data_IF_750009867226
#
_entry.id   IF_750009867226
#
_cell.length_a   1.000
_cell.length_b   1.000
_cell.length_c   1.000
_cell.angle_alpha   90.00
_cell.angle_beta   90.00
_cell.angle_gamma   90.00
#
_symmetry.space_group_name_H-M   'P 1'
#
loop_
_entity.id
_entity.type
_entity.pdbx_description
1 polymer ?
#
# COMPACT_ATOMS: atom_id res chain seq x y z
N UNK A 1 -34.17 -2.31 81.53
CA UNK A 1 -34.18 -1.45 80.23
C UNK A 1 -33.30 -0.48 80.91
N UNK A 2 -32.42 0.17 81.14
CA UNK A 2 -31.56 1.30 81.59
C UNK A 2 -31.42 2.44 80.23
N UNK A 3 -32.33 3.31 81.62
CA UNK A 3 -32.60 4.86 80.68
C UNK A 3 -31.40 5.40 79.98
N UNK A 4 -31.34 5.78 79.04
CA UNK A 4 -29.59 6.46 78.25
C UNK A 4 -29.59 8.24 78.35
N UNK A 5 -30.33 8.42 79.72
CA UNK A 5 -30.18 9.93 79.77
C UNK A 5 -29.59 10.23 80.60
N UNK A 6 -27.86 10.04 81.02
CA UNK A 6 -27.13 10.25 81.55
C UNK A 6 -25.72 9.66 81.03
N UNK A 7 -25.55 10.92 80.69
CA UNK A 7 -23.75 11.15 80.80
C UNK A 7 -23.32 12.11 79.09
N UNK A 8 -23.68 13.36 79.24
CA UNK A 8 -23.18 14.70 78.72
C UNK A 8 -22.82 15.84 79.61
N UNK A 9 -21.87 15.46 80.29
CA UNK A 9 -21.41 16.64 81.59
C UNK A 9 -21.40 18.05 80.10
N UNK A 10 -21.32 19.19 80.69
CA UNK A 10 -20.92 20.26 79.96
C UNK A 10 -19.44 20.17 79.48
N UNK A 11 -19.22 20.11 78.35
CA UNK A 11 -17.96 19.91 77.70
C UNK A 11 -17.50 21.27 77.37
N UNK A 12 -16.14 21.55 78.06
CA UNK A 12 -15.44 22.79 77.74
C UNK A 12 -14.43 22.83 76.48
N UNK A 13 -14.46 23.21 75.79
CA UNK A 13 -13.25 23.50 74.31
C UNK A 13 -12.97 24.71 74.43
N UNK A 14 -11.67 24.44 74.38
CA UNK A 14 -10.84 25.72 74.09
C UNK A 14 -11.59 27.08 74.94
N UNK A 15 -11.62 26.66 76.42
CA UNK A 15 -12.03 27.77 77.44
C UNK A 15 -13.45 28.26 77.03
N UNK A 16 -14.77 27.56 76.26
CA UNK A 16 -15.92 27.69 76.63
C UNK A 16 -16.64 26.61 76.98
N UNK A 17 -17.78 26.90 77.69
CA UNK A 17 -18.61 25.37 78.26
C UNK A 17 -20.04 25.57 77.29
N UNK A 18 -20.00 24.65 76.66
CA UNK A 18 -20.88 23.80 75.74
C UNK A 18 -22.15 23.30 76.90
N UNK A 19 -23.32 23.55 76.19
CA UNK A 19 -24.78 22.65 77.12
C UNK A 19 -24.79 21.15 76.59
N UNK A 20 -25.41 20.61 77.06
CA UNK A 20 -25.33 18.87 76.49
C UNK A 20 -26.01 19.60 75.47
N UNK A 21 -27.45 20.27 75.03
CA UNK A 21 -28.27 20.66 73.91
C UNK A 21 -27.13 21.13 73.08
N UNK A 22 -26.25 21.79 72.98
CA UNK A 22 -25.55 22.05 72.15
C UNK A 22 -24.55 21.26 71.11
N UNK A 23 -24.08 20.46 72.47
CA UNK A 23 -23.42 19.13 71.59
C UNK A 23 -23.92 18.22 71.32
N UNK A 24 -25.80 17.75 71.61
CA UNK A 24 -26.23 16.97 70.83
C UNK A 24 -26.76 17.69 68.92
N UNK A 25 -26.82 18.72 69.21
CA UNK A 25 -27.28 19.89 68.16
C UNK A 25 -26.07 19.47 67.08
N UNK A 26 -25.16 19.56 67.54
CA UNK A 26 -23.69 19.61 66.81
C UNK A 26 -23.21 18.53 65.72
N UNK A 27 -23.71 17.43 66.86
CA UNK A 27 -23.87 15.85 66.48
C UNK A 27 -24.97 15.79 65.42
N UNK A 28 -26.10 15.95 65.76
CA UNK A 28 -27.10 15.63 64.45
C UNK A 28 -26.40 16.12 63.10
N UNK A 29 -26.73 18.03 63.37
CA UNK A 29 -25.66 18.37 62.01
C UNK A 29 -24.64 17.98 61.59
N UNK A 30 -23.43 17.27 62.33
CA UNK A 30 -22.44 16.64 61.40
C UNK A 30 -22.59 15.20 61.04
N UNK A 31 -23.93 14.19 61.90
CA UNK A 31 -24.39 13.13 60.90
C UNK A 31 -25.05 13.34 59.81
N UNK A 32 -26.26 14.68 60.32
CA UNK A 32 -26.82 14.58 58.64
C UNK A 32 -25.64 15.21 57.36
N UNK A 33 -25.13 16.22 57.60
CA UNK A 33 -23.97 16.47 56.27
C UNK A 33 -22.99 15.02 55.50
N UNK A 34 -22.82 14.16 56.61
CA UNK A 34 -22.18 13.05 56.50
C UNK A 34 -23.25 11.72 55.46
N UNK A 35 -24.40 11.88 55.83
CA UNK A 35 -25.91 11.46 54.94
C UNK A 35 -25.82 11.92 54.06
N UNK A 36 -25.96 13.35 53.86
CA UNK A 36 -25.83 13.73 52.54
C UNK A 36 -24.80 13.60 51.35
N UNK A 37 -23.43 13.43 51.94
CA UNK A 37 -22.14 13.09 51.00
C UNK A 37 -22.32 11.74 50.95
N UNK A 38 -23.12 11.18 51.68
CA UNK A 38 -23.39 9.73 50.94
C UNK A 38 -23.99 8.95 50.13
N UNK A 39 -25.04 10.06 50.19
CA UNK A 39 -26.49 10.16 49.02
C UNK A 39 -25.95 10.47 47.70
N UNK A 40 -25.49 11.69 47.84
CA UNK A 40 -24.52 12.27 46.43
C UNK A 40 -23.74 11.18 45.46
N UNK A 41 -23.10 10.51 46.36
CA UNK A 41 -22.02 9.73 45.84
C UNK A 41 -22.63 8.67 45.54
N UNK A 42 -23.58 7.89 45.88
CA UNK A 42 -24.49 6.92 45.65
C UNK A 42 -25.36 7.44 44.18
N UNK A 43 -26.27 8.65 44.31
CA UNK A 43 -26.32 9.00 42.74
C UNK A 43 -25.33 9.24 41.81
N UNK A 44 -24.19 9.21 42.02
CA UNK A 44 -23.56 9.10 41.12
C UNK A 44 -23.23 8.22 40.64
N UNK A 45 -22.87 6.81 41.76
CA UNK A 45 -22.57 5.37 40.95
C UNK A 45 -23.49 5.14 40.64
N UNK A 46 -25.07 5.13 40.75
CA UNK A 46 -25.85 4.77 39.79
C UNK A 46 -25.67 5.10 38.09
N UNK A 47 -25.29 6.88 38.04
CA UNK A 47 -25.31 7.32 36.93
C UNK A 47 -24.22 6.39 36.53
N UNK A 48 -23.16 6.70 37.38
CA UNK A 48 -21.77 5.76 36.45
C UNK A 48 -22.47 4.70 35.87
N UNK A 49 -23.14 3.91 36.05
CA UNK A 49 -23.64 2.59 35.96
C UNK A 49 -24.59 2.56 34.48
N UNK A 50 -24.54 3.35 34.30
CA UNK A 50 -26.41 4.02 33.44
C UNK A 50 -25.95 4.43 32.42
N UNK A 51 -24.86 4.50 31.81
CA UNK A 51 -23.99 5.09 30.58
C UNK A 51 -23.90 3.87 29.86
N UNK A 52 -24.56 3.15 29.65
CA UNK A 52 -24.93 2.00 28.39
C UNK A 52 -24.29 2.45 27.60
N UNK A 53 -23.15 2.11 26.53
CA UNK A 53 -22.50 2.39 25.02
C UNK A 53 -23.73 2.62 24.26
N UNK A 54 -24.02 3.31 23.68
CA UNK A 54 -25.24 3.82 22.81
C UNK A 54 -24.14 3.05 21.67
N UNK A 55 -24.95 2.20 20.99
CA UNK A 55 -23.71 1.57 19.74
C UNK A 55 -24.45 2.23 18.44
N UNK A 56 -23.05 2.86 18.47
CA UNK A 56 -22.68 3.65 16.94
C UNK A 56 -23.08 3.10 16.10
N UNK A 57 -23.98 3.44 15.07
CA UNK A 57 -24.24 2.89 13.83
C UNK A 57 -23.25 2.73 12.67
N UNK A 58 -22.76 1.67 12.37
CA UNK A 58 -21.35 1.42 11.75
C UNK A 58 -21.81 2.03 10.50
N UNK A 59 -20.93 2.76 10.21
CA UNK A 59 -20.87 3.02 8.76
C UNK A 59 -21.10 1.94 7.69
N UNK A 60 -21.63 2.44 6.35
CA UNK A 60 -21.26 1.09 5.65
C UNK A 60 -20.01 0.84 5.47
N UNK A 61 -19.87 -0.27 4.57
CA UNK A 61 -19.08 -1.13 4.48
C UNK A 61 -17.73 -0.06 2.84
N UNK A 62 -16.79 0.36 2.82
CA UNK A 62 -16.40 1.08 1.46
C UNK A 62 -15.70 0.10 0.99
N UNK A 63 -16.65 0.16 -0.49
CA UNK A 63 -16.38 -1.23 -1.32
C UNK A 63 -14.56 -0.99 -1.65
N UNK A 64 -13.76 -2.01 -1.11
CA UNK A 64 -12.14 -2.04 -1.76
C UNK A 64 -12.25 -2.63 -3.41
N UNK A 65 -11.38 -2.02 -3.92
CA UNK A 65 -11.25 -2.50 -4.91
C UNK A 65 -9.40 -2.72 -5.44
N UNK A 66 -8.80 -3.72 -6.04
CA UNK A 66 -7.95 -3.92 -6.38
C UNK A 66 -7.36 -3.52 -7.94
N UNK A 67 -5.88 -2.92 -8.04
CA UNK A 67 -5.63 -2.92 -9.34
C UNK A 67 -5.13 -4.01 -9.90
N UNK A 68 -5.59 -4.35 -11.23
CA UNK A 68 -5.02 -5.29 -11.93
C UNK A 68 -4.21 -5.03 -12.97
N UNK A 69 -3.23 -5.24 -13.44
CA UNK A 69 -2.37 -5.76 -14.34
C UNK A 69 -1.98 -6.63 -15.68
N UNK A 70 -3.17 -7.07 -16.52
CA UNK A 70 -2.53 -8.52 -16.95
C UNK A 70 -2.04 -7.75 -18.53
N UNK A 71 -1.65 -8.96 -19.00
CA UNK A 71 -0.77 -9.08 -20.01
C UNK A 71 -1.56 -9.51 -21.12
N UNK A 72 -2.17 -8.45 -22.74
CA UNK A 72 -2.71 -8.98 -23.39
C UNK A 72 -2.27 -9.83 -24.52
N UNK A 73 -0.99 -9.06 -25.19
CA UNK A 73 -0.16 -9.70 -25.56
C UNK A 73 1.12 -9.23 -25.68
N UNK A 74 1.71 -10.13 -25.94
CA UNK A 74 3.38 -10.33 -26.43
C UNK A 74 3.68 -10.73 -27.61
N UNK A 75 4.44 -10.43 -28.34
CA UNK A 75 5.18 -10.25 -29.58
C UNK A 75 6.76 -10.01 -29.97
N UNK A 76 7.69 -10.83 -30.67
CA UNK A 76 8.54 -10.62 -31.04
C UNK A 76 9.09 -10.60 -32.23
N UNK A 77 9.84 -10.16 -32.60
CA UNK A 77 10.61 -9.93 -33.58
C UNK A 77 11.67 -10.52 -33.43
N UNK A 78 12.19 -11.93 -33.87
CA UNK A 78 13.79 -12.43 -33.72
C UNK A 78 14.80 -12.10 -34.74
N UNK A 79 14.67 -10.95 -35.69
CA UNK A 79 15.37 -10.67 -36.57
C UNK A 79 15.05 -9.50 -36.89
N UNK A 80 14.95 -8.17 -36.38
CA UNK A 80 14.83 -7.23 -37.15
C UNK A 80 15.53 -6.17 -38.44
N UNK A 81 16.34 -6.88 -38.37
CA UNK A 81 17.27 -6.34 -39.25
C UNK A 81 18.12 -7.76 -40.39
N UNK A 82 17.55 -8.13 -40.78
CA UNK A 82 17.49 -9.81 -41.65
C UNK A 82 18.86 -9.71 -42.19
N UNK A 83 19.55 -8.59 -42.68
CA UNK A 83 20.92 -8.40 -43.33
C UNK A 83 22.34 -8.47 -41.98
N UNK A 84 21.80 -8.56 -41.02
CA UNK A 84 23.00 -8.72 -39.65
C UNK A 84 22.27 -10.33 -39.22
N UNK A 85 23.61 -11.03 -38.98
CA UNK A 85 23.07 -12.39 -38.05
C UNK A 85 23.05 -12.11 -36.76
N UNK A 86 24.17 -10.82 -36.49
CA UNK A 86 24.40 -10.48 -34.74
C UNK A 86 22.89 -9.80 -34.66
N UNK A 87 21.97 -9.37 -35.33
CA UNK A 87 20.91 -9.21 -34.68
C UNK A 87 19.29 -10.01 -34.80
N UNK A 88 20.10 -11.46 -34.37
CA UNK A 88 19.48 -12.73 -34.48
C UNK A 88 19.14 -13.02 -33.23
N UNK A 89 18.07 -13.18 -32.13
CA UNK A 89 17.97 -14.05 -30.99
C UNK A 89 16.70 -14.31 -30.98
N UNK A 90 16.44 -15.69 -30.22
CA UNK A 90 15.58 -16.62 -29.92
C UNK A 90 15.27 -15.95 -29.08
N UNK A 91 13.17 -15.87 -29.20
CA UNK A 91 12.57 -15.45 -27.66
C UNK A 91 12.53 -15.51 -26.63
N UNK A 92 13.39 -16.84 -26.07
CA UNK A 92 13.28 -17.24 -25.15
C UNK A 92 14.66 -15.95 -24.21
N UNK A 93 15.46 -15.38 -25.30
CA UNK A 93 16.37 -14.64 -24.88
C UNK A 93 16.11 -13.75 -24.60
N UNK A 94 14.72 -12.90 -25.69
CA UNK A 94 14.67 -11.74 -25.14
C UNK A 94 13.69 -11.80 -24.10
N UNK A 95 12.43 -12.76 -23.47
CA UNK A 95 12.00 -12.57 -22.45
C UNK A 95 13.03 -13.01 -21.32
N UNK A 96 13.92 -13.57 -21.59
CA UNK A 96 15.07 -13.67 -20.06
C UNK A 96 15.89 -11.79 -20.11
N UNK A 97 15.78 -11.04 -21.47
CA UNK A 97 16.75 -9.70 -21.32
C UNK A 97 15.34 -8.78 -20.59
N UNK A 98 14.14 -9.15 -21.03
CA UNK A 98 12.79 -8.17 -20.32
C UNK A 98 12.77 -8.55 -19.27
N UNK A 99 13.14 -10.01 -18.80
CA UNK A 99 12.89 -10.14 -17.34
C UNK A 99 14.17 -9.61 -16.81
N UNK A 100 15.46 -9.65 -16.95
CA UNK A 100 16.77 -8.70 -16.28
C UNK A 100 16.42 -7.82 -15.76
N UNK A 101 15.49 -6.77 -17.35
CA UNK A 101 15.52 -5.24 -16.79
C UNK A 101 14.49 -4.89 -15.79
N UNK A 102 13.74 -5.67 -15.71
CA UNK A 102 12.64 -5.55 -14.63
C UNK A 102 12.94 -5.98 -13.15
N UNK A 103 13.51 -7.47 -13.15
CA UNK A 103 14.47 -7.24 -11.77
C UNK A 103 14.77 -5.86 -11.38
N UNK A 104 16.43 -5.49 -12.15
CA UNK A 104 16.95 -4.19 -10.94
C UNK A 104 16.13 -3.46 -11.17
N UNK A 105 14.33 -3.06 -11.74
CA UNK A 105 13.42 -2.34 -11.39
C UNK A 105 13.20 -2.16 -10.37
N UNK A 106 12.69 -3.95 -9.67
CA UNK A 106 12.28 -3.68 -8.35
C UNK A 106 13.08 -3.38 -6.88
N UNK A 107 14.47 -3.80 -7.76
CA UNK A 107 15.50 -4.04 -7.00
C UNK A 107 15.65 -2.28 -6.37
N UNK A 108 15.43 -1.52 -7.47
CA UNK A 108 15.31 -0.34 -7.31
C UNK A 108 14.24 0.57 -6.62
N UNK A 109 13.34 0.13 -7.08
CA UNK A 109 12.04 0.91 -5.93
C UNK A 109 11.99 0.46 -4.63
N UNK A 110 12.47 -1.17 -3.95
CA UNK A 110 12.76 -1.03 -3.13
C UNK A 110 13.57 -0.97 -2.39
N UNK A 111 14.66 0.23 -2.65
CA UNK A 111 15.37 0.83 -2.08
C UNK A 111 15.02 2.63 -1.91
N UNK A 112 14.28 2.98 -3.34
CA UNK A 112 13.76 4.49 -2.85
C UNK A 112 12.42 4.53 -2.06
N UNK A 113 12.08 3.81 -1.33
CA UNK A 113 10.73 4.24 -1.07
C UNK A 113 9.45 5.26 -1.48
N UNK A 114 10.03 4.96 -2.49
CA UNK A 114 8.78 5.79 -3.95
C UNK A 114 7.51 4.94 -3.97
N UNK A 115 6.60 5.43 -4.17
CA UNK A 115 5.59 4.61 -4.69
C UNK A 115 5.36 4.61 -5.80
N UNK A 116 5.29 2.87 -6.85
CA UNK A 116 5.22 2.41 -7.69
C UNK A 116 4.10 2.66 -8.61
N UNK A 117 4.37 3.93 -9.81
CA UNK A 117 3.77 4.11 -10.98
C UNK A 117 3.03 3.16 -11.61
N UNK A 118 1.48 3.60 -12.12
CA UNK A 118 1.26 2.73 -13.10
C UNK A 118 2.46 2.02 -14.06
N UNK A 119 2.79 2.60 -14.48
CA UNK A 119 3.91 1.66 -15.59
C UNK A 119 4.62 0.95 -14.53
N UNK A 120 5.22 1.20 -13.31
CA UNK A 120 5.75 0.45 -12.93
C UNK A 120 5.13 -1.01 -12.36
N UNK A 121 4.00 -0.89 -11.80
CA UNK A 121 3.19 -2.20 -11.66
C UNK A 121 2.32 -2.88 -12.64
N UNK A 122 2.66 -2.32 -14.17
CA UNK A 122 2.23 -2.82 -15.53
C UNK A 122 3.69 -3.64 -15.94
N UNK A 123 4.90 -3.40 -15.15
CA UNK A 123 6.33 -3.90 -15.93
C UNK A 123 6.36 -4.73 -14.63
N UNK A 124 5.70 -4.26 -13.59
CA UNK A 124 6.16 -5.57 -12.65
C UNK A 124 4.97 -6.96 -12.84
N UNK A 125 3.85 -7.00 -13.42
CA UNK A 125 3.23 -7.54 -13.90
C UNK A 125 3.92 -8.63 -15.14
N UNK A 126 4.38 -8.06 -15.77
CA UNK A 126 5.11 -8.97 -17.01
C UNK A 126 6.03 -9.57 -16.27
N UNK A 127 6.60 -9.00 -15.60
CA UNK A 127 8.30 -9.73 -14.81
C UNK A 127 7.46 -10.83 -13.97
N UNK A 128 6.41 -10.56 -13.32
CA UNK A 128 5.19 -11.79 -12.46
C UNK A 128 5.44 -13.07 -13.79
N UNK A 129 4.69 -12.33 -14.66
CA UNK A 129 4.10 -13.83 -15.95
C UNK A 129 5.19 -14.20 -16.78
N UNK A 130 6.22 -13.72 -16.68
CA UNK A 130 7.59 -14.30 -17.26
C UNK A 130 8.46 -15.16 -15.97
N UNK A 131 8.38 -14.82 -14.69
CA UNK A 131 8.74 -15.70 -13.70
C UNK A 131 7.91 -17.04 -13.52
N UNK A 132 6.14 -16.82 -13.89
CA UNK A 132 5.65 -18.13 -13.95
C UNK A 132 6.06 -18.69 -14.91
N UNK A 133 6.03 -18.33 -15.89
CA UNK A 133 7.02 -19.20 -17.11
C UNK A 133 8.25 -19.70 -17.11
N UNK A 134 8.82 -19.72 -15.64
CA UNK A 134 9.87 -19.97 -15.77
C UNK A 134 11.21 -19.64 -16.03
N UNK A 135 11.20 -18.38 -16.83
CA UNK A 135 12.43 -17.51 -17.23
C UNK A 135 12.89 -16.94 -16.18
N UNK A 136 14.21 -17.28 -15.95
CA UNK A 136 15.30 -16.77 -15.23
C UNK A 136 15.78 -15.49 -15.90
N UNK A 137 16.19 -14.61 -14.71
CA UNK A 137 16.92 -13.40 -15.08
C UNK A 137 18.60 -13.50 -15.75
N UNK A 138 19.42 -12.72 -15.91
CA UNK A 138 20.83 -12.65 -16.32
C UNK A 138 21.64 -11.54 -15.74
N UNK A 139 22.95 -12.06 -15.72
CA UNK A 139 23.39 -10.62 -14.80
C UNK A 139 24.33 -9.11 -15.98
N UNK A 140 23.50 -8.24 -15.23
CA UNK A 140 24.18 -7.12 -15.90
C UNK A 140 25.28 -6.49 -15.10
N UNK A 141 25.97 -5.51 -16.36
CA UNK A 141 27.12 -3.94 -15.39
C UNK A 141 26.63 -3.16 -15.06
N UNK A 142 25.54 -2.64 -15.88
CA UNK A 142 25.05 -1.11 -15.43
C UNK A 142 23.57 -1.28 -16.03
N UNK A 143 23.07 -0.77 -14.71
CA UNK A 143 21.59 -0.48 -14.96
C UNK A 143 21.27 0.88 -14.67
N UNK A 144 19.73 1.47 -15.82
CA UNK A 144 19.58 2.86 -14.44
C UNK A 144 17.88 2.99 -15.09
N UNK A 145 17.43 3.38 -14.78
CA UNK A 145 15.80 3.99 -15.07
C UNK A 145 15.82 5.37 -15.09
N UNK A 146 14.40 5.87 -16.00
CA UNK A 146 13.96 7.00 -16.05
C UNK A 146 12.28 6.58 -15.81
N UNK A 147 11.72 7.43 -14.81
CA UNK A 147 10.38 7.47 -14.97
C UNK A 147 8.98 7.79 -16.03
N UNK A 148 10.11 8.64 -17.44
CA UNK A 148 9.59 8.88 -18.30
C UNK A 148 10.41 7.56 -19.75
N UNK A 149 11.23 7.31 -19.54
CA UNK A 149 12.22 6.54 -20.49
C UNK A 149 11.98 4.98 -20.35
N UNK A 150 11.58 4.61 -19.22
CA UNK A 150 11.90 3.20 -18.83
C UNK A 150 13.28 2.69 -18.16
N UNK A 151 13.24 1.61 -18.35
CA UNK A 151 14.68 1.13 -18.15
C UNK A 151 15.95 0.67 -18.96
N UNK A 152 17.28 0.78 -18.72
CA UNK A 152 18.28 0.83 -19.30
C UNK A 152 19.47 -0.42 -18.68
N UNK A 153 19.82 -1.36 -19.26
CA UNK A 153 20.85 -1.84 -18.44
C UNK A 153 22.03 -2.30 -20.21
N UNK A 154 23.03 -2.58 -18.93
CA UNK A 154 24.24 -3.49 -20.03
C UNK A 154 24.16 -4.71 -19.82
N UNK A 155 24.09 -5.96 -20.55
CA UNK A 155 23.82 -6.88 -20.69
C UNK A 155 24.96 -8.19 -21.23
N UNK A 156 25.05 -9.30 -20.91
CA UNK A 156 26.27 -9.98 -21.80
C UNK A 156 25.42 -10.80 -22.49
N UNK A 157 24.70 -10.92 -23.81
CA UNK A 157 24.33 -12.02 -24.98
C UNK A 157 25.36 -12.30 -25.45
N UNK A 158 25.61 -13.49 -25.73
CA UNK A 158 26.55 -14.75 -26.72
C UNK A 158 27.85 -13.85 -26.53
N UNK A 159 28.62 -13.43 -25.50
CA UNK A 159 29.85 -12.91 -25.55
C UNK A 159 30.10 -11.83 -25.60
N UNK A 160 29.08 -10.53 -26.27
CA UNK A 160 29.27 -9.46 -26.62
C UNK A 160 28.40 -8.42 -25.31
N UNK A 161 28.76 -7.70 -25.11
CA UNK A 161 28.24 -5.93 -24.43
C UNK A 161 27.26 -5.78 -24.84
N UNK A 162 25.86 -5.75 -24.76
CA UNK A 162 24.87 -5.48 -25.35
C UNK A 162 24.15 -4.11 -24.64
N UNK A 163 23.42 -3.20 -25.35
CA UNK A 163 22.61 -2.10 -24.66
C UNK A 163 21.23 -2.72 -24.91
N UNK A 164 20.47 -2.81 -23.87
CA UNK A 164 19.53 -3.10 -23.46
C UNK A 164 18.12 -1.96 -23.13
N UNK A 165 16.74 -1.80 -23.88
CA UNK A 165 16.34 -0.64 -23.47
C UNK A 165 14.65 -1.30 -23.00
N UNK A 166 14.03 -1.13 -22.13
CA UNK A 166 12.37 -1.72 -21.51
C UNK A 166 11.80 -0.63 -21.47
N UNK A 167 10.93 -0.18 -22.00
CA UNK A 167 10.09 1.04 -21.89
C UNK A 167 8.87 1.84 -22.49
N UNK A 168 8.32 2.59 -22.08
CA UNK A 168 7.15 3.48 -22.92
C UNK A 168 7.49 3.01 -24.76
N UNK A 169 6.86 2.59 -25.56
CA UNK A 169 6.43 2.19 -26.80
C UNK A 169 6.97 4.02 -27.72
N UNK A 170 6.10 4.55 -27.14
CA UNK A 170 6.55 6.18 -27.56
C UNK A 170 7.81 6.56 -27.13
N UNK A 171 8.92 6.57 -25.79
CA UNK A 171 9.91 7.05 -25.50
C UNK A 171 10.92 5.83 -26.36
N UNK A 172 10.46 4.49 -26.45
CA UNK A 172 11.03 3.66 -27.49
C UNK A 172 11.23 4.10 -28.82
N UNK A 173 10.68 4.35 -29.46
CA UNK A 173 10.40 4.98 -30.83
C UNK A 173 11.37 6.28 -31.40
N UNK A 174 11.74 6.72 -29.92
CA UNK A 174 12.74 8.11 -29.65
C UNK A 174 14.25 6.99 -29.94
N UNK A 175 14.06 6.00 -29.42
CA UNK A 175 15.53 5.46 -28.63
C UNK A 175 15.98 4.74 -29.51
N UNK A 176 15.72 3.90 -30.38
CA UNK A 176 15.32 3.13 -31.25
C UNK A 176 15.35 3.31 -32.43
N UNK A 177 16.15 2.69 -33.67
CA UNK A 177 15.79 2.71 -35.06
C UNK A 177 14.09 2.68 -35.34
N UNK A 178 13.14 2.86 -36.27
CA UNK A 178 12.16 2.80 -36.77
C UNK A 178 11.91 1.04 -36.98
N UNK A 179 10.74 1.18 -36.01
CA UNK A 179 10.15 -0.46 -35.31
C UNK A 179 9.79 -0.94 -36.87
N UNK A 180 9.95 -2.73 -36.72
CA UNK A 180 9.08 -3.60 -37.71
C UNK A 180 8.44 -3.28 -37.63
N UNK A 181 7.30 -3.79 -38.79
CA UNK A 181 6.48 -3.48 -39.63
C UNK A 181 5.23 -4.34 -38.44
N UNK A 182 5.39 -5.54 -37.86
CA UNK A 182 5.07 -6.00 -36.93
C UNK A 182 4.68 -5.86 -36.12
N UNK A 183 5.88 -4.95 -35.26
CA UNK A 183 5.86 -4.29 -33.82
C UNK A 183 5.04 -3.09 -33.79
N UNK A 184 5.16 -2.18 -35.22
CA UNK A 184 4.77 -0.99 -35.03
C UNK A 184 2.92 -1.26 -35.49
N UNK A 185 2.58 -2.35 -36.20
CA UNK A 185 1.34 -2.59 -35.95
C UNK A 185 0.03 -3.49 -34.18
N UNK A 186 1.36 -3.97 -33.81
CA UNK A 186 1.16 -4.69 -32.32
C UNK A 186 0.94 -2.97 -31.34
N UNK A 187 1.89 -2.34 -31.97
CA UNK A 187 2.06 -1.20 -30.89
C UNK A 187 0.58 -0.07 -31.20
N UNK A 188 0.01 0.28 -32.20
CA UNK A 188 -0.94 0.63 -33.02
C UNK A 188 -2.10 0.00 -32.13
N UNK A 189 -2.00 -1.28 -32.50
CA UNK A 189 -3.26 -2.19 -32.14
C UNK A 189 -3.54 -1.82 -30.82
N UNK A 190 -2.50 -1.54 -29.77
CA UNK A 190 -2.77 -1.80 -28.70
C UNK A 190 -2.84 -0.74 -27.76
N UNK A 191 -2.48 0.30 -28.43
CA UNK A 191 -3.12 1.81 -27.95
C UNK A 191 -4.18 1.95 -28.11
N UNK A 192 -5.00 1.68 -29.54
CA UNK A 192 -6.17 1.57 -29.81
C UNK A 192 -6.39 0.94 -29.11
N UNK A 193 -6.65 -0.36 -28.41
CA UNK A 193 -7.17 -0.80 -27.36
C UNK A 193 -6.96 -0.02 -26.12
N UNK A 194 -6.43 1.26 -26.15
CA UNK A 194 -6.42 1.41 -24.31
C UNK A 194 -5.43 0.90 -23.13
N UNK A 195 -4.53 -0.03 -24.18
CA UNK A 195 -3.50 -0.62 -23.18
C UNK A 195 -2.20 -0.11 -22.49
N UNK A 196 -1.42 -0.07 -21.41
CA UNK A 196 -0.16 0.22 -21.34
C UNK A 196 1.02 -0.77 -22.45
N UNK A 197 1.67 0.23 -23.30
CA UNK A 197 2.50 -0.61 -24.49
C UNK A 197 3.75 -0.57 -24.04
N UNK A 198 4.54 -1.13 -23.95
CA UNK A 198 6.21 -1.17 -23.69
C UNK A 198 7.03 -2.40 -25.06
N UNK A 199 8.30 -1.56 -24.68
CA UNK A 199 9.13 -2.07 -26.21
C UNK A 199 9.99 -2.84 -25.98
N UNK A 200 10.54 -4.09 -26.11
CA UNK A 200 12.06 -4.26 -25.97
C UNK A 200 12.61 -3.90 -27.02
N UNK A 201 13.71 -3.18 -26.63
CA UNK A 201 15.05 -3.14 -27.48
C UNK A 201 16.51 -3.18 -27.71
N UNK A 202 17.72 -3.60 -28.30
CA UNK A 202 18.41 -3.99 -27.88
C UNK A 202 19.49 -3.78 -29.12
N UNK A 203 20.41 -2.95 -28.49
CA UNK A 203 21.47 -1.95 -29.59
C UNK A 203 20.56 -0.97 -30.50
N UNK A 204 20.13 -0.56 -29.78
CA UNK A 204 18.62 0.45 -30.78
C UNK A 204 17.45 0.06 -31.88
N UNK A 205 17.56 -1.42 -31.80
CA UNK A 205 16.79 -2.25 -32.43
C UNK A 205 15.46 -2.71 -31.56
N UNK A 206 14.13 -2.56 -31.89
CA UNK A 206 13.55 -2.91 -31.11
C UNK A 206 12.91 -4.56 -31.63
N UNK A 207 12.92 -5.77 -30.51
CA UNK A 207 12.44 -7.04 -30.41
C UNK A 207 11.33 -7.22 -30.02
N UNK A 208 10.79 -6.63 -29.11
CA UNK A 208 9.42 -7.51 -28.27
C UNK A 208 8.34 -6.21 -27.85
N UNK A 209 7.50 -6.29 -27.67
CA UNK A 209 6.22 -5.68 -27.90
C UNK A 209 5.40 -6.49 -26.72
N UNK A 210 5.14 -5.49 -25.31
CA UNK A 210 4.06 -6.00 -24.53
C UNK A 210 3.07 -5.08 -24.42
N UNK A 211 1.47 -5.25 -24.45
CA UNK A 211 0.40 -4.69 -24.23
C UNK A 211 -0.08 -5.15 -22.43
N UNK A 212 -0.33 -3.70 -22.10
CA UNK A 212 -0.50 -4.70 -20.61
C UNK A 212 -2.14 -4.18 -20.14
N UNK A 213 -3.18 -4.22 -20.24
CA UNK A 213 -4.52 -3.89 -19.70
C UNK A 213 -4.35 -3.64 -18.53
N UNK A 214 -5.21 -2.41 -17.74
CA UNK A 214 -5.23 -2.18 -16.38
C UNK A 214 -6.50 -2.34 -16.11
N UNK A 215 -7.25 -2.83 -14.88
CA UNK A 215 -8.50 -2.53 -14.21
C UNK A 215 -8.97 -2.73 -13.18
N UNK A 216 -9.59 -1.91 -12.68
CA UNK A 216 -10.52 -2.11 -11.30
C UNK A 216 -11.03 -3.67 -11.35
N UNK A 217 -11.02 -4.20 -10.35
CA UNK A 217 -11.78 -5.17 -9.68
C UNK A 217 -12.33 -5.15 -8.05
N UNK A 218 -13.59 -5.63 -7.44
CA UNK A 218 -13.92 -5.10 -6.30
C UNK A 218 -13.54 -6.58 -5.61
N UNK A 219 -12.74 -6.52 -4.67
CA UNK A 219 -12.45 -7.69 -3.65
C UNK A 219 -13.91 -7.94 -2.59
N UNK A 220 -14.73 -6.68 -2.21
CA UNK A 220 -15.47 -6.83 -1.24
C UNK A 220 -16.24 -5.50 -0.69
N UNK A 221 -17.72 -5.97 -0.38
CA UNK A 221 -17.37 -4.47 0.65
C UNK A 221 -18.13 -5.55 2.27
N UNK A 222 -17.11 -4.78 2.86
CA UNK A 222 -17.08 -5.61 4.16
C UNK A 222 -18.36 -5.93 4.99
N UNK A 223 -18.82 -6.41 5.07
CA UNK A 223 -20.15 -6.67 5.91
C UNK A 223 -20.25 -6.61 7.63
#
# INVERSE_FOLDING_TARGET
MRNLTQALGSVEIAGRTYTSLQVQLALYVLVGLIALILLGLFIRAIRYKGAGKRKTKSEPPVPQYEEIFEIESEIFETNPYKNDPDTHFEESILRTVTLTLMIGLRENLAKMAENASDQHKSMSAIATQLEARGITPIAYTQWNQSSIQGVAARIILSGKSRTALFGPSVAMAKASAKFPDEIALAVESAHGAGHSVFVLAIDGLAYGVFSVSHRLQLIAATS
#
